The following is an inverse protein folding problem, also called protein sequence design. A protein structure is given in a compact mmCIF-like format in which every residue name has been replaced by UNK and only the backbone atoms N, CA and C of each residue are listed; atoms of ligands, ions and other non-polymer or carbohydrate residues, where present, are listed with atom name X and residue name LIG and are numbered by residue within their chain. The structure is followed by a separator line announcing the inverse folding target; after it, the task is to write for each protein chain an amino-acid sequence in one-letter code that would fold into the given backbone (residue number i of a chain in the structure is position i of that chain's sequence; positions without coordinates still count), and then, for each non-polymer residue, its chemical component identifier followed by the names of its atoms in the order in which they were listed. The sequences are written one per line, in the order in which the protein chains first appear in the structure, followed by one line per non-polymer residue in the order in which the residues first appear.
data_IF_653444585068
#
_entry.id   IF_653444585068
#
_cell.length_a   1.000
_cell.length_b   1.000
_cell.length_c   1.000
_cell.angle_alpha   90.00
_cell.angle_beta   90.00
_cell.angle_gamma   90.00
#
_symmetry.space_group_name_H-M   'P 1'
#
loop_
_entity.id
_entity.type
_entity.pdbx_description
1 polymer ?
#
# COMPACT_ATOMS: atom_id res chain seq x y z
N UNK A 1 61.29 -45.26 13.07
CA UNK A 1 61.21 -44.57 11.63
C UNK A 1 60.42 -45.43 11.05
N UNK A 2 59.48 -44.69 10.08
CA UNK A 2 58.80 -43.25 10.04
C UNK A 2 57.46 -43.77 8.98
N UNK A 3 56.20 -43.78 10.05
CA UNK A 3 54.70 -42.43 9.58
C UNK A 3 54.75 -42.40 8.24
N UNK A 4 53.78 -43.08 7.77
CA UNK A 4 52.55 -42.04 6.74
C UNK A 4 51.83 -41.88 7.84
N UNK A 5 50.77 -40.75 7.34
CA UNK A 5 50.63 -40.30 5.79
C UNK A 5 50.29 -39.27 5.87
N UNK A 6 49.61 -38.67 4.60
CA UNK A 6 48.21 -37.90 4.00
C UNK A 6 48.15 -36.79 3.79
N UNK A 7 48.30 -36.75 2.36
CA UNK A 7 48.16 -35.79 1.28
C UNK A 7 47.22 -35.07 1.95
N UNK A 8 47.06 -33.34 2.10
CA UNK A 8 46.07 -32.20 2.33
C UNK A 8 46.26 -31.30 1.14
N UNK A 9 44.39 -31.98 0.05
CA UNK A 9 43.56 -31.23 -1.10
C UNK A 9 43.55 -30.03 -0.29
N UNK A 10 44.00 -28.76 -0.29
CA UNK A 10 43.24 -27.93 -0.03
C UNK A 10 42.37 -27.18 -1.23
N UNK A 11 41.70 -27.74 -1.36
CA UNK A 11 40.09 -27.19 -1.80
C UNK A 11 39.69 -25.72 -1.96
N UNK A 12 40.05 -24.87 -2.42
CA UNK A 12 39.82 -23.05 -2.19
C UNK A 12 38.32 -23.40 -2.82
N UNK A 13 37.51 -23.71 -1.92
CA UNK A 13 35.87 -23.19 -2.48
C UNK A 13 35.50 -21.20 -2.26
N UNK A 14 35.64 -20.71 -3.70
CA UNK A 14 35.47 -20.01 -3.99
C UNK A 14 34.27 -20.05 -3.65
N UNK A 15 33.74 -19.04 -3.15
CA UNK A 15 32.05 -18.07 -2.53
C UNK A 15 31.77 -17.59 -3.93
N UNK A 16 31.06 -18.17 -5.06
CA UNK A 16 30.54 -17.38 -5.83
C UNK A 16 29.29 -16.20 -5.09
N UNK A 17 29.50 -15.45 -5.31
CA UNK A 17 28.68 -14.47 -4.98
C UNK A 17 27.48 -14.78 -5.94
N UNK A 18 26.04 -14.81 -5.54
CA UNK A 18 25.18 -15.17 -5.98
C UNK A 18 24.27 -13.82 -5.95
N UNK A 19 25.30 -12.79 -6.96
CA UNK A 19 24.11 -11.40 -7.80
C UNK A 19 23.75 -12.79 -9.10
N UNK A 20 22.17 -13.29 -8.15
CA UNK A 20 21.35 -13.51 -9.45
C UNK A 20 20.87 -12.64 -10.16
N UNK A 21 20.07 -12.59 -11.35
CA UNK A 21 19.19 -11.32 -11.93
C UNK A 21 17.80 -11.62 -10.97
N UNK A 22 17.62 -10.58 -10.40
CA UNK A 22 16.59 -10.50 -9.30
C UNK A 22 15.44 -10.29 -10.40
N UNK A 23 14.67 -11.71 -10.60
CA UNK A 23 13.38 -11.57 -11.79
C UNK A 23 12.60 -11.37 -10.70
N UNK A 24 12.69 -9.70 -11.79
CA UNK A 24 11.37 -8.99 -11.29
C UNK A 24 10.10 -9.37 -12.01
N UNK A 25 9.20 -9.99 -11.19
CA UNK A 25 7.53 -10.88 -11.50
C UNK A 25 6.89 -9.45 -12.58
N UNK A 26 7.02 -9.50 -13.84
CA UNK A 26 6.16 -8.14 -14.22
C UNK A 26 4.96 -8.21 -13.96
N UNK A 27 3.71 -9.59 -13.50
CA UNK A 27 2.50 -9.86 -12.73
C UNK A 27 2.25 -9.23 -11.53
N UNK A 28 3.34 -8.96 -10.95
CA UNK A 28 2.93 -7.80 -9.10
C UNK A 28 3.93 -6.54 -9.75
N UNK A 29 2.51 -6.04 -9.73
CA UNK A 29 2.83 -4.20 -9.76
C UNK A 29 3.65 -3.94 -8.28
N UNK A 30 4.47 -3.78 -7.92
CA UNK A 30 4.87 -3.27 -6.48
C UNK A 30 4.02 -1.84 -6.24
N UNK A 31 2.81 -2.37 -5.49
CA UNK A 31 2.08 -0.88 -5.27
C UNK A 31 2.25 0.03 -4.90
N UNK A 32 2.54 1.14 -5.28
CA UNK A 32 3.03 2.65 -5.23
C UNK A 32 3.32 3.07 -3.75
N UNK A 33 4.04 2.53 -2.52
CA UNK A 33 4.23 2.21 -1.01
C UNK A 33 4.01 3.73 -0.51
N UNK A 34 4.31 4.73 -1.25
CA UNK A 34 3.86 6.13 -1.09
C UNK A 34 2.89 6.91 -1.39
N UNK A 35 1.69 5.89 -1.80
CA UNK A 35 0.87 6.72 -2.54
C UNK A 35 -0.51 6.90 -2.10
N UNK A 36 -0.78 8.32 -2.11
CA UNK A 36 -2.38 8.76 -1.73
C UNK A 36 -3.75 8.09 -2.21
N UNK A 37 -3.81 7.43 -3.00
CA UNK A 37 -4.59 7.03 -4.06
C UNK A 37 -5.71 6.33 -3.49
N UNK A 38 -7.02 6.34 -3.79
CA UNK A 38 -8.22 5.04 -3.17
C UNK A 38 -7.88 3.89 -4.27
N UNK A 39 -7.67 2.73 -3.66
CA UNK A 39 -7.86 1.74 -4.28
C UNK A 39 -9.05 1.20 -4.23
N UNK A 40 -9.93 0.74 -4.89
CA UNK A 40 -11.33 0.49 -5.28
C UNK A 40 -12.33 1.55 -4.53
N UNK A 41 -12.35 2.31 -5.34
CA UNK A 41 -13.50 3.38 -4.89
C UNK A 41 -15.04 2.90 -4.73
N UNK A 42 -15.52 2.89 -3.92
CA UNK A 42 -17.69 2.26 -4.10
C UNK A 42 -18.41 3.16 -3.15
N UNK A 43 -19.42 2.68 -3.66
CA UNK A 43 -20.58 3.85 -2.80
C UNK A 43 -20.95 2.75 -1.28
N UNK A 44 -21.29 3.59 -0.75
CA UNK A 44 -21.78 3.46 0.51
C UNK A 44 -22.11 1.44 0.86
N UNK A 45 -21.77 0.64 1.38
CA UNK A 45 -22.11 -0.72 1.58
C UNK A 45 -21.63 -1.57 0.41
N UNK A 46 -21.27 -0.88 -0.44
CA UNK A 46 -20.82 -1.61 -1.89
C UNK A 46 -19.89 -1.95 -1.83
N UNK A 47 -19.32 -3.37 -2.03
CA UNK A 47 -18.21 -4.23 -2.72
C UNK A 47 -17.36 -2.99 -3.60
N UNK A 48 -16.24 -2.86 -3.56
CA UNK A 48 -15.04 -2.18 -4.64
C UNK A 48 -15.67 -2.33 -5.97
N UNK A 49 -15.39 -1.55 -6.89
CA UNK A 49 -15.78 -1.54 -8.56
C UNK A 49 -14.56 -2.97 -8.94
N UNK A 50 -14.37 -3.63 -9.16
CA UNK A 50 -13.31 -4.70 -9.87
C UNK A 50 -12.58 -3.91 -11.17
N UNK A 51 -11.50 -4.02 -10.77
CA UNK A 51 -10.61 -3.63 -12.17
C UNK A 51 -9.04 -4.28 -12.25
N UNK A 52 -9.60 -6.00 -12.22
CA UNK A 52 -8.90 -7.03 -12.47
C UNK A 52 -8.38 -6.77 -13.74
N UNK A 53 -9.00 -6.34 -14.87
CA UNK A 53 -8.12 -6.50 -15.79
C UNK A 53 -7.55 -5.38 -15.87
N UNK A 54 -6.79 -4.18 -14.94
CA UNK A 54 -6.06 -3.29 -14.48
C UNK A 54 -4.94 -4.22 -14.12
N UNK A 55 -3.95 -4.53 -14.56
CA UNK A 55 -2.24 -4.75 -14.24
C UNK A 55 -1.16 -3.78 -14.69
N UNK A 56 0.22 -4.11 -14.27
CA UNK A 56 0.73 -3.13 -14.89
C UNK A 56 0.86 -2.80 -16.73
N UNK A 57 0.75 -3.91 -17.38
CA UNK A 57 1.01 -4.00 -18.78
C UNK A 57 -0.09 -2.80 -19.17
N UNK A 58 -1.59 -3.30 -18.68
CA UNK A 58 -3.07 -2.71 -19.09
C UNK A 58 -3.01 -0.99 -18.28
N UNK A 59 -1.89 -0.29 -18.01
CA UNK A 59 -2.36 0.53 -16.87
C UNK A 59 -3.05 1.53 -17.82
N UNK A 60 -1.93 1.86 -18.38
CA UNK A 60 -2.17 3.23 -19.37
C UNK A 60 -3.36 2.69 -20.22
N UNK A 61 -4.08 1.81 -21.00
CA UNK A 61 -5.62 1.55 -21.28
C UNK A 61 -6.45 1.55 -20.01
N UNK A 62 -5.97 1.22 -18.71
CA UNK A 62 -6.94 1.53 -17.43
C UNK A 62 -6.99 3.04 -17.43
N UNK A 63 -5.88 3.78 -17.98
CA UNK A 63 -5.80 5.28 -17.53
C UNK A 63 -6.62 6.15 -18.72
N UNK A 64 -6.31 5.93 -19.95
CA UNK A 64 -7.73 6.34 -21.10
C UNK A 64 -9.13 5.74 -20.88
N UNK A 65 -9.27 4.40 -20.12
CA UNK A 65 -10.82 4.40 -20.13
C UNK A 65 -11.06 5.04 -18.75
N UNK A 66 -10.09 5.48 -17.78
CA UNK A 66 -10.93 5.89 -16.87
C UNK A 66 -11.02 7.67 -17.38
N UNK A 67 -10.19 8.26 -18.04
CA UNK A 67 -10.40 9.68 -18.51
C UNK A 67 -11.87 9.26 -19.57
N UNK A 68 -12.21 8.41 -20.14
CA UNK A 68 -13.27 8.41 -21.04
C UNK A 68 -14.61 8.63 -20.02
N UNK A 69 -14.67 7.67 -18.99
CA UNK A 69 -15.95 7.75 -18.00
C UNK A 69 -15.38 9.38 -17.65
N UNK A 70 -14.86 9.90 -17.33
CA UNK A 70 -14.23 11.07 -16.83
C UNK A 70 -15.25 12.38 -17.36
N UNK A 71 -14.83 12.08 -19.31
CA UNK A 71 -14.97 13.19 -19.80
C UNK A 71 -16.69 13.27 -20.16
N UNK A 72 -17.66 11.72 -19.97
CA UNK A 72 -18.68 11.84 -20.45
C UNK A 72 -19.48 12.29 -19.29
N UNK A 73 -19.21 13.45 -18.07
CA UNK A 73 -19.45 13.59 -16.62
C UNK A 73 -20.04 12.32 -15.81
N UNK A 74 -19.38 11.33 -15.98
CA UNK A 74 -19.98 9.90 -15.17
C UNK A 74 -20.21 10.28 -13.85
N UNK A 75 -21.43 9.73 -13.44
CA UNK A 75 -21.87 9.67 -12.14
C UNK A 75 -22.14 8.61 -11.37
N UNK A 76 -22.10 8.58 -9.88
CA UNK A 76 -22.64 7.28 -9.35
C UNK A 76 -21.59 6.25 -9.30
N UNK A 77 -22.09 5.17 -9.67
CA UNK A 77 -21.03 3.65 -9.72
C UNK A 77 -20.52 3.84 -10.76
N UNK A 78 -20.71 4.91 -12.27
CA UNK A 78 -19.52 4.95 -13.11
C UNK A 78 -18.14 5.98 -12.96
N UNK A 79 -18.00 7.05 -11.83
CA UNK A 79 -17.29 8.10 -11.36
C UNK A 79 -16.38 7.17 -10.55
N UNK A 80 -16.78 6.11 -9.69
CA UNK A 80 -16.54 5.57 -8.52
C UNK A 80 -15.35 4.02 -9.16
N UNK A 81 -16.11 3.91 -10.56
CA UNK A 81 -15.07 3.03 -11.62
C UNK A 81 -13.82 3.17 -12.23
N UNK A 82 -14.42 4.71 -12.51
CA UNK A 82 -13.61 5.52 -13.12
C UNK A 82 -12.14 6.13 -12.02
N UNK A 83 -12.31 6.26 -10.81
CA UNK A 83 -11.67 6.38 -9.85
C UNK A 83 -10.74 4.95 -9.45
N UNK A 84 -11.39 3.71 -9.82
CA UNK A 84 -10.83 2.66 -9.44
C UNK A 84 -9.83 2.11 -10.54
N UNK A 85 -10.03 3.26 -11.66
CA UNK A 85 -9.41 2.64 -13.00
C UNK A 85 -7.99 3.32 -12.95
N UNK A 86 -8.23 4.71 -12.64
CA UNK A 86 -7.54 5.76 -12.22
C UNK A 86 -6.46 5.21 -11.30
N UNK A 87 -6.46 4.63 -9.95
CA UNK A 87 -6.15 4.44 -8.81
C UNK A 87 -4.92 3.03 -9.10
N UNK A 88 -5.77 2.30 -9.82
CA UNK A 88 -4.76 0.57 -10.79
C UNK A 88 -3.81 1.48 -11.82
N UNK A 89 -4.08 1.96 -12.52
CA UNK A 89 -3.24 3.17 -13.86
C UNK A 89 -1.81 3.59 -13.01
N UNK A 90 -2.38 4.21 -11.77
CA UNK A 90 -1.49 5.07 -11.20
C UNK A 90 -0.47 4.18 -10.35
N UNK A 91 -1.03 2.36 -10.17
CA UNK A 91 -0.19 1.98 -9.58
C UNK A 91 1.02 1.06 -10.60
N UNK A 92 0.31 0.98 -11.66
CA UNK A 92 0.95 0.52 -12.97
C UNK A 92 1.81 1.67 -13.50
N UNK A 93 2.51 2.68 -12.68
CA UNK A 93 3.16 3.87 -12.84
C UNK A 93 2.99 4.56 -14.10
N UNK A 94 1.63 4.68 -14.67
CA UNK A 94 1.30 5.64 -15.59
C UNK A 94 1.00 7.04 -14.44
N UNK A 95 2.39 8.08 -14.67
CA UNK A 95 2.46 9.54 -14.06
C UNK A 95 1.31 10.43 -14.18
N UNK A 96 0.73 10.28 -15.40
CA UNK A 96 -0.44 11.07 -15.80
C UNK A 96 -1.86 10.64 -14.57
N UNK A 97 -1.83 9.31 -14.49
CA UNK A 97 -3.15 8.89 -13.67
C UNK A 97 -2.58 9.64 -12.00
N UNK A 98 -1.84 9.09 -11.58
CA UNK A 98 -1.15 10.04 -10.32
C UNK A 98 -1.18 11.90 -10.29
N UNK A 99 -0.69 12.37 -11.32
CA UNK A 99 -0.78 14.08 -11.00
C UNK A 99 -2.29 14.18 -11.33
N UNK A 100 -3.42 13.22 -12.13
CA UNK A 100 -4.86 13.52 -12.20
C UNK A 100 -4.81 13.53 -10.58
N UNK A 101 -4.95 11.88 -9.59
CA UNK A 101 -5.72 11.35 -8.44
C UNK A 101 -5.24 12.90 -7.49
N UNK A 102 -4.24 13.51 -7.39
CA UNK A 102 -3.32 13.99 -6.28
C UNK A 102 -3.92 15.65 -7.06
N UNK A 103 -4.37 16.11 -7.66
CA UNK A 103 -5.32 17.12 -8.33
C UNK A 103 -6.62 17.35 -7.66
N UNK A 104 -7.28 16.14 -8.36
CA UNK A 104 -8.62 16.31 -7.80
C UNK A 104 -9.09 15.38 -6.84
N UNK A 105 -8.30 14.24 -6.02
CA UNK A 105 -8.86 13.69 -4.77
C UNK A 105 -8.33 14.60 -3.60
N UNK A 106 -9.24 14.88 -2.56
CA UNK A 106 -8.80 15.16 -1.70
C UNK A 106 -8.65 13.87 -1.02
N UNK A 107 -7.68 13.89 -0.35
CA UNK A 107 -7.09 12.39 0.53
C UNK A 107 -7.91 12.13 1.74
N UNK A 108 -8.33 10.94 2.37
CA UNK A 108 -8.53 10.97 3.74
C UNK A 108 -7.86 11.46 4.97
N UNK A 109 -9.00 12.08 5.43
CA UNK A 109 -7.55 12.76 6.68
C UNK A 109 -8.55 12.61 8.38
N UNK A 110 -7.06 11.89 8.93
CA UNK A 110 -7.48 11.41 10.12
C UNK A 110 -8.36 12.78 10.98
N UNK A 111 -8.92 12.54 11.40
CA UNK A 111 -9.58 13.31 12.51
C UNK A 111 -9.49 12.79 14.21
N UNK A 112 -9.65 11.45 14.35
CA UNK A 112 -9.21 11.20 15.86
C UNK A 112 -8.18 10.15 15.40
N UNK A 113 -7.99 10.26 16.82
CA UNK A 113 -7.20 8.66 17.27
C UNK A 113 -5.73 8.79 16.79
N UNK A 114 -4.74 8.33 16.45
CA UNK A 114 -3.26 8.39 16.56
C UNK A 114 -2.59 7.36 16.79
N UNK A 115 -1.22 7.42 16.33
CA UNK A 115 -0.47 6.03 17.24
C UNK A 115 -0.97 6.08 18.34
N UNK A 116 -0.41 4.94 18.87
CA UNK A 116 -0.88 4.59 20.26
C UNK A 116 -0.09 5.70 21.32
N UNK A 117 -0.85 6.13 22.03
CA UNK A 117 -0.16 7.74 22.88
C UNK A 117 0.31 6.71 24.51
N UNK A 118 0.55 5.71 24.71
CA UNK A 118 0.59 4.75 25.60
C UNK A 118 2.28 5.45 25.31
N UNK A 119 2.80 5.57 26.57
CA UNK A 119 4.04 5.85 26.95
C UNK A 119 5.16 4.81 26.49
N UNK A 120 4.31 3.14 27.01
CA UNK A 120 5.33 2.21 26.91
C UNK A 120 5.15 2.02 25.04
N UNK A 121 4.59 2.39 24.34
CA UNK A 121 4.25 1.90 22.77
C UNK A 121 5.34 3.12 22.56
N UNK A 122 5.27 4.49 22.89
CA UNK A 122 6.28 5.52 21.98
C UNK A 122 7.44 5.08 22.72
N UNK A 123 8.21 4.72 24.18
CA UNK A 123 9.17 4.44 24.25
C UNK A 123 9.72 2.99 23.64
N UNK A 124 9.05 2.19 23.09
CA UNK A 124 9.48 0.72 22.74
C UNK A 124 9.50 1.28 20.78
N UNK A 125 8.64 2.03 20.37
CA UNK A 125 8.97 2.37 19.11
C UNK A 125 10.35 3.57 18.81
N UNK A 126 10.45 4.24 19.85
CA UNK A 126 11.41 5.23 19.92
C UNK A 126 13.37 4.26 19.86
N UNK A 127 13.33 3.42 20.96
CA UNK A 127 14.02 2.62 21.38
C UNK A 127 14.17 1.81 19.69
N UNK A 128 13.81 0.95 19.14
CA UNK A 128 13.18 0.46 17.87
C UNK A 128 13.73 0.82 16.82
N UNK A 129 13.42 2.18 16.92
CA UNK A 129 13.27 3.29 15.85
C UNK A 129 14.87 3.77 15.49
N UNK A 130 15.55 3.81 16.49
CA UNK A 130 16.63 4.41 16.80
C UNK A 130 18.32 3.20 15.91
N UNK A 131 17.60 1.96 15.90
CA UNK A 131 18.67 0.58 15.25
C UNK A 131 17.86 0.40 13.91
N UNK A 132 17.06 0.75 12.92
CA UNK A 132 16.41 0.53 11.90
C UNK A 132 15.35 1.63 10.88
N UNK A 133 15.36 1.17 9.88
CA UNK A 133 14.29 1.67 9.16
C UNK A 133 12.78 0.91 9.05
N UNK A 134 11.83 1.82 9.22
CA UNK A 134 11.02 0.82 9.94
C UNK A 134 9.46 1.58 9.17
N UNK A 135 8.67 1.02 9.03
CA UNK A 135 7.35 1.10 8.42
C UNK A 135 6.22 -0.25 8.55
N UNK A 136 5.04 0.41 8.75
CA UNK A 136 3.93 -0.99 8.99
C UNK A 136 3.02 -0.18 7.78
N UNK A 137 2.56 -0.83 6.65
CA UNK A 137 1.35 -1.00 5.53
C UNK A 137 0.29 -1.58 5.91
N UNK A 138 -1.09 -0.84 6.19
CA UNK A 138 -1.79 -1.65 6.42
C UNK A 138 -2.88 -0.87 5.64
N UNK A 139 -3.28 -1.59 4.20
CA UNK A 139 -4.52 -1.59 4.00
C UNK A 139 -5.69 -1.47 4.69
N UNK A 140 -6.57 -0.59 4.62
CA UNK A 140 -7.95 -0.57 5.31
C UNK A 140 -9.09 -0.29 4.61
N UNK A 141 -10.17 -0.94 4.32
CA UNK A 141 -11.59 -0.25 3.99
C UNK A 141 -11.85 1.13 4.97
N UNK A 142 -12.04 2.28 4.61
CA UNK A 142 -12.67 3.50 4.50
C UNK A 142 -13.82 3.83 4.26
N UNK A 143 -14.86 3.36 5.39
CA UNK A 143 -16.93 3.56 4.99
C UNK A 143 -17.17 4.84 5.65
N UNK A 144 -18.40 4.94 5.51
CA UNK A 144 -19.20 5.70 6.07
C UNK A 144 -18.94 6.04 7.75
N UNK A 145 -18.65 6.72 8.05
CA UNK A 145 -18.24 6.96 9.79
C UNK A 145 -16.94 7.08 10.02
N UNK A 146 -15.79 6.95 8.24
CA UNK A 146 -14.61 6.88 8.43
C UNK A 146 -13.99 6.31 9.55
N UNK A 147 -14.25 4.56 9.70
CA UNK A 147 -13.78 4.13 10.67
C UNK A 147 -12.79 2.90 10.27
N UNK A 148 -11.86 2.89 9.76
CA UNK A 148 -11.38 1.71 9.25
C UNK A 148 -11.94 0.31 9.38
N UNK A 149 -11.72 -0.29 8.20
CA UNK A 149 -12.41 -2.02 8.40
C UNK A 149 -11.77 -2.64 8.00
N UNK A 150 -11.57 -3.90 7.57
CA UNK A 150 -11.08 -4.95 6.92
C UNK A 150 -9.58 -4.72 6.67
N UNK A 151 -8.79 -4.11 8.08
CA UNK A 151 -7.73 -3.95 7.65
C UNK A 151 -6.78 -5.37 7.49
N UNK A 152 -6.33 -5.18 6.55
CA UNK A 152 -4.86 -6.05 6.40
C UNK A 152 -3.46 -5.61 6.15
N UNK A 153 -2.42 -6.34 6.51
CA UNK A 153 -0.79 -6.08 6.62
C UNK A 153 -0.94 -6.19 5.24
N UNK A 154 0.25 -5.56 4.54
CA UNK A 154 0.82 -5.25 3.63
C UNK A 154 2.05 -5.84 3.50
N UNK A 155 2.58 -5.27 4.77
CA UNK A 155 4.23 -5.07 5.10
C UNK A 155 4.32 -4.40 6.61
N UNK A 156 5.19 -5.10 7.04
CA UNK A 156 5.22 -4.38 8.53
C UNK A 156 7.29 -4.85 8.78
N UNK A 157 7.49 -4.09 9.55
CA UNK A 157 9.34 -4.68 9.88
C UNK A 157 9.21 -4.34 11.46
N UNK A 158 8.12 -4.27 12.52
CA UNK A 158 7.37 -4.30 13.29
C UNK A 158 7.59 -5.36 14.22
N UNK A 159 8.15 -5.94 15.51
CA UNK A 159 7.43 -7.19 16.04
C UNK A 159 6.07 -7.17 16.48
N UNK A 160 5.86 -8.55 16.68
CA UNK A 160 4.35 -8.82 16.57
C UNK A 160 4.09 -8.29 17.53
N UNK A 161 4.46 -7.45 18.98
CA UNK A 161 3.49 -7.14 19.91
C UNK A 161 3.07 -5.79 19.11
N UNK A 162 4.48 -4.96 19.06
CA UNK A 162 4.20 -3.50 18.82
C UNK A 162 3.24 -3.55 17.00
N UNK A 163 3.42 -4.38 16.25
CA UNK A 163 2.39 -4.43 15.39
C UNK A 163 0.74 -4.75 15.67
N UNK A 164 0.41 -5.62 16.66
CA UNK A 164 -0.71 -5.45 17.23
C UNK A 164 -0.99 -4.12 17.34
N UNK A 165 -0.20 -3.69 18.28
CA UNK A 165 -0.78 -2.29 19.32
C UNK A 165 -0.92 -1.07 17.76
N UNK A 166 0.32 -1.28 16.93
CA UNK A 166 -0.46 -0.40 15.73
C UNK A 166 -1.28 -0.51 15.25
N UNK A 167 -1.75 -1.62 15.04
CA UNK A 167 -3.12 -2.15 14.01
C UNK A 167 -4.50 -1.62 15.03
N UNK A 168 -4.48 -1.84 16.73
CA UNK A 168 -5.30 -1.70 17.50
C UNK A 168 -5.06 -0.07 16.80
N UNK A 169 -4.16 0.62 16.82
CA UNK A 169 -4.85 2.16 17.13
C UNK A 169 -5.28 2.40 15.67
N UNK A 170 -5.18 1.93 14.84
CA UNK A 170 -5.35 2.25 13.36
C UNK A 170 -7.05 1.77 13.31
N UNK A 171 -7.19 1.16 13.69
CA UNK A 171 -8.51 0.80 13.77
C UNK A 171 -9.57 1.41 15.18
N UNK A 172 -8.97 1.67 16.15
CA UNK A 172 -9.65 2.81 16.53
C UNK A 172 -10.18 4.55 16.09
N UNK A 173 -8.51 4.90 15.46
CA UNK A 173 -9.08 5.65 14.34
C UNK A 173 -10.26 6.49 13.85
N UNK A 174 -10.27 7.72 13.52
CA UNK A 174 -11.43 7.77 12.98
C UNK A 174 -10.92 9.13 11.23
N UNK A 175 -11.55 8.91 10.35
CA UNK A 175 -11.35 9.55 9.52
C UNK A 175 -12.45 10.27 8.83
N UNK A 176 -11.80 11.65 7.77
CA UNK A 176 -12.37 12.34 6.66
C UNK A 176 -12.76 11.45 5.73
N UNK A 177 -13.64 10.73 4.93
CA UNK A 177 -13.25 9.97 3.78
C UNK A 177 -12.81 10.72 3.01
N UNK A 178 -12.13 10.16 1.87
CA UNK A 178 -11.59 10.68 0.57
C UNK A 178 -12.90 11.77 -0.46
N UNK A 179 -12.77 12.60 -1.01
CA UNK A 179 -13.69 13.04 -1.58
C UNK A 179 -13.19 13.37 -3.11
N UNK A 180 -14.27 13.06 -4.06
CA UNK A 180 -13.55 14.13 -5.45
C UNK A 180 -15.05 15.14 -5.80
N UNK A 181 -14.36 16.27 -6.20
CA UNK A 181 -15.29 17.68 -5.76
C UNK A 181 -16.13 18.22 -4.96
N UNK A 182 -15.85 17.53 -3.58
CA UNK A 182 -16.24 17.97 -2.37
C UNK A 182 -17.53 16.33 -2.36
N UNK A 183 -17.15 15.69 -2.90
CA UNK A 183 -18.64 14.23 -2.99
C UNK A 183 -17.70 13.40 -1.98
N UNK A 184 -17.92 12.84 -0.94
CA UNK A 184 -17.31 11.56 -0.37
C UNK A 184 -17.63 10.45 -0.67
N UNK A 185 -16.54 9.42 -0.85
CA UNK A 185 -16.70 8.23 -1.29
C UNK A 185 -15.78 7.12 -0.47
N UNK A 186 -16.38 6.02 -0.82
CA UNK A 186 -16.08 5.07 0.21
C UNK A 186 -14.86 4.05 -0.49
N UNK A 187 -13.51 3.83 -0.07
CA UNK A 187 -12.15 3.08 -0.54
C UNK A 187 -11.69 2.17 0.23
N UNK A 188 -10.78 1.35 -0.45
CA UNK A 188 -9.68 0.62 0.19
C UNK A 188 -8.64 1.44 0.26
N UNK A 189 -8.29 2.22 1.39
CA UNK A 189 -6.77 3.38 1.93
C UNK A 189 -5.62 2.72 2.29
N UNK A 190 -4.56 2.92 2.18
CA UNK A 190 -3.30 2.14 2.77
C UNK A 190 -2.56 3.17 3.50
N UNK A 191 -2.71 3.03 4.75
CA UNK A 191 -2.17 3.67 6.00
C UNK A 191 -0.33 3.42 5.83
N UNK A 192 0.23 4.70 6.18
CA UNK A 192 1.70 4.03 6.37
C UNK A 192 2.05 4.42 7.86
N UNK A 193 2.41 3.74 8.68
CA UNK A 193 2.73 4.09 9.72
C UNK A 193 4.60 4.25 9.67
N UNK A 194 5.13 5.56 10.31
CA UNK A 194 6.61 5.29 9.81
C UNK A 194 7.55 5.60 11.19
#
# INVERSE_FOLDING_TARGET
MSWRPSLLLLALLGAASACGPRKSDPARVAEDLMRPAPVGAFAAGTPPVTTEACTVRTAKTCFDQALTLLATDARGPERLRALSLMGRACDGQVKDACAWLSQHVKEPRRVRGGPPDAPVFQEAFLRWREGRKHHVRVTCRLVQGGVPQQCEVREATLPPELLAQALASIQASRYVLPSLDGEPFECDWTIVIK
#
